data_IF_089876331137
#
_entry.id   IF_089876331137
#
_cell.length_a   1.000
_cell.length_b   1.000
_cell.length_c   1.000
_cell.angle_alpha   90.00
_cell.angle_beta   90.00
_cell.angle_gamma   90.00
#
_symmetry.space_group_name_H-M   'P 1'
#
loop_
_entity.id
_entity.type
_entity.pdbx_description
1 polymer ?
#
# COMPACT_ATOMS: atom_id res chain seq x y z
N UNK A 1 -17.51 29.55 7.05
CA UNK A 1 -16.60 28.82 6.29
C UNK A 1 -16.43 27.06 6.55
N UNK A 2 -16.70 25.99 6.64
CA UNK A 2 -15.96 25.05 7.18
C UNK A 2 -14.80 24.39 6.96
N UNK A 3 -13.90 23.93 7.98
CA UNK A 3 -12.61 23.21 8.02
C UNK A 3 -12.17 23.09 6.54
N UNK A 4 -13.15 21.33 5.98
CA UNK A 4 -12.96 21.36 4.91
C UNK A 4 -12.89 22.09 3.89
N UNK A 5 -13.49 23.11 3.32
CA UNK A 5 -13.61 23.72 2.54
C UNK A 5 -12.40 25.00 2.51
N UNK A 6 -11.42 25.08 3.21
CA UNK A 6 -10.54 26.15 3.24
C UNK A 6 -8.85 24.59 2.85
N UNK A 7 -9.34 23.62 3.54
CA UNK A 7 -8.15 22.81 2.95
C UNK A 7 -8.21 22.15 2.05
N UNK A 8 -9.44 22.23 0.77
CA UNK A 8 -9.96 21.91 -0.53
C UNK A 8 -9.00 23.20 -1.14
N UNK A 9 -9.27 24.62 -0.59
CA UNK A 9 -9.11 25.95 -1.66
C UNK A 9 -7.35 25.73 -1.82
N UNK A 10 -7.01 25.49 -0.34
CA UNK A 10 -5.53 25.43 0.00
C UNK A 10 -4.82 24.29 -0.96
N UNK A 11 -5.25 23.19 -1.20
CA UNK A 11 -4.49 22.59 -2.27
C UNK A 11 -4.91 22.39 -3.63
N UNK A 12 -6.51 22.49 -4.15
CA UNK A 12 -6.58 23.15 -5.59
C UNK A 12 -5.49 24.05 -5.88
N UNK A 13 -5.33 24.79 -5.26
CA UNK A 13 -4.46 26.13 -5.57
C UNK A 13 -2.76 26.28 -5.08
N UNK A 14 -2.55 25.19 -4.47
CA UNK A 14 -0.70 24.88 -4.08
C UNK A 14 -0.90 24.77 -5.29
N UNK A 15 0.15 25.14 -6.06
CA UNK A 15 0.39 25.30 -7.56
C UNK A 15 0.68 23.91 -7.97
N UNK A 16 1.27 23.77 -8.98
CA UNK A 16 1.86 22.71 -9.99
C UNK A 16 2.71 21.44 -9.72
N UNK A 17 2.94 21.41 -8.38
CA UNK A 17 4.25 20.81 -7.69
C UNK A 17 3.78 20.05 -6.12
N UNK A 18 2.84 20.10 -6.00
CA UNK A 18 2.42 19.46 -4.16
C UNK A 18 2.82 17.89 -4.69
N UNK A 19 4.19 17.56 -3.59
CA UNK A 19 5.05 16.15 -3.36
C UNK A 19 4.58 15.74 -2.76
N UNK A 20 4.18 16.75 -1.65
CA UNK A 20 3.89 16.14 -0.02
C UNK A 20 2.62 16.39 0.63
N UNK A 21 1.60 15.48 1.02
CA UNK A 21 0.43 15.73 1.47
C UNK A 21 0.54 15.14 2.79
N UNK A 22 0.24 16.12 4.29
CA UNK A 22 0.38 15.42 5.72
C UNK A 22 -1.40 16.14 6.12
N UNK A 23 -2.38 15.01 6.55
CA UNK A 23 -3.45 15.59 6.92
C UNK A 23 -3.98 14.55 8.30
N UNK A 24 -4.69 15.31 9.25
CA UNK A 24 -5.14 14.00 10.35
C UNK A 24 -6.30 13.52 9.19
N UNK A 25 -6.55 12.10 9.84
CA UNK A 25 -6.61 11.17 8.93
C UNK A 25 -8.56 11.13 9.89
N UNK A 26 -9.01 12.00 10.52
CA UNK A 26 -10.31 12.31 11.22
C UNK A 26 -10.64 13.28 9.98
N UNK A 27 -10.32 14.35 9.15
CA UNK A 27 -10.34 15.16 8.36
C UNK A 27 -10.24 14.84 6.67
N UNK A 28 -10.15 13.75 6.36
CA UNK A 28 -10.65 12.87 5.04
C UNK A 28 -11.69 12.83 5.00
N UNK A 29 -12.08 14.02 3.77
CA UNK A 29 -12.94 13.89 2.53
C UNK A 29 -13.05 14.09 1.33
N UNK A 30 -14.15 13.78 0.65
CA UNK A 30 -13.72 13.49 -0.82
C UNK A 30 -13.21 14.27 -1.48
N UNK A 31 -13.28 16.21 -1.04
CA UNK A 31 -12.78 17.05 -1.54
C UNK A 31 -10.99 16.80 -1.44
N UNK A 32 -10.72 15.83 -0.12
CA UNK A 32 -9.00 15.72 -0.46
C UNK A 32 -8.70 14.69 -0.73
N UNK A 33 -9.41 13.88 -1.01
CA UNK A 33 -9.37 13.06 -2.37
C UNK A 33 -9.27 13.28 -3.50
N UNK A 34 -9.98 13.84 -3.86
CA UNK A 34 -10.11 14.41 -5.57
C UNK A 34 -9.14 15.39 -5.41
N UNK A 35 -8.16 16.11 -4.35
CA UNK A 35 -7.60 17.16 -4.47
C UNK A 35 -5.91 16.21 -4.47
N UNK A 36 -5.76 14.94 -3.52
CA UNK A 36 -4.46 14.24 -3.82
C UNK A 36 -4.62 13.72 -5.49
N UNK A 37 -5.52 13.45 -5.54
CA UNK A 37 -5.85 13.07 -7.48
C UNK A 37 -5.80 13.79 -8.91
N UNK A 38 -6.05 15.16 -8.02
CA UNK A 38 -5.51 16.36 -9.14
C UNK A 38 -3.79 16.21 -9.37
N UNK A 39 -3.07 16.50 -7.90
CA UNK A 39 -1.51 16.23 -8.08
C UNK A 39 -1.09 14.72 -8.08
N UNK A 40 -2.21 13.65 -9.36
CA UNK A 40 -1.26 12.49 -9.13
C UNK A 40 -0.03 12.33 -10.22
N UNK A 41 0.45 13.53 -10.59
CA UNK A 41 1.62 13.38 -11.26
C UNK A 41 2.79 14.13 -10.35
N UNK A 42 3.05 14.91 -9.46
CA UNK A 42 3.74 15.40 -8.68
C UNK A 42 3.51 14.80 -7.64
N UNK A 43 2.74 14.03 -6.55
CA UNK A 43 2.87 13.46 -4.86
C UNK A 43 3.50 12.38 -5.02
N UNK A 44 4.55 12.41 -3.93
CA UNK A 44 5.43 11.47 -3.93
C UNK A 44 4.96 11.13 -2.57
N UNK A 45 4.59 11.67 -1.83
CA UNK A 45 4.74 11.34 0.38
C UNK A 45 2.81 11.93 0.29
N UNK A 46 2.53 10.93 0.62
CA UNK A 46 1.06 10.80 1.34
C UNK A 46 1.08 10.21 2.72
N UNK A 47 0.56 11.69 4.10
CA UNK A 47 1.10 11.03 5.20
C UNK A 47 -0.42 11.12 6.08
N UNK A 48 -0.84 10.73 7.11
CA UNK A 48 -1.68 11.11 8.17
C UNK A 48 -1.47 11.40 9.07
N UNK A 49 -1.82 12.58 10.24
CA UNK A 49 -1.46 12.53 11.24
C UNK A 49 -2.30 11.61 11.82
N UNK A 50 -1.94 10.84 13.73
CA UNK A 50 -2.98 10.46 14.17
C UNK A 50 -2.71 11.11 16.00
N UNK A 51 -3.64 11.54 16.15
CA UNK A 51 -3.91 12.31 17.34
C UNK A 51 -3.05 11.68 18.78
N UNK A 52 -2.46 10.51 18.31
CA UNK A 52 -1.76 9.30 19.05
C UNK A 52 0.34 9.53 19.61
N UNK A 53 0.10 10.56 20.31
CA UNK A 53 1.16 10.51 20.66
C UNK A 53 3.07 9.99 20.72
N UNK A 54 2.05 8.82 20.65
CA UNK A 54 3.10 7.51 21.54
C UNK A 54 3.29 6.63 20.47
N UNK A 55 4.72 6.55 20.32
CA UNK A 55 5.51 5.50 19.55
C UNK A 55 4.82 4.55 18.54
N UNK A 56 4.35 5.26 17.17
CA UNK A 56 3.67 4.80 16.21
C UNK A 56 4.13 3.20 15.93
N UNK A 57 5.25 2.86 15.91
CA UNK A 57 6.12 1.61 15.44
C UNK A 57 5.46 0.47 16.28
N UNK A 58 5.14 0.29 17.40
CA UNK A 58 4.46 -0.54 18.28
C UNK A 58 2.99 -0.54 18.20
N UNK A 59 2.12 -0.04 18.02
CA UNK A 59 0.97 -0.17 17.87
C UNK A 59 0.13 -1.27 16.89
N UNK A 60 -0.30 -2.26 18.33
CA UNK A 60 -0.78 -3.83 17.60
C UNK A 60 -2.38 -2.68 17.13
N UNK A 61 -2.92 -2.48 18.14
CA UNK A 61 -4.01 -2.19 18.77
C UNK A 61 -4.66 -0.62 17.92
N UNK A 62 -5.48 -0.79 16.74
CA UNK A 62 -5.83 0.75 16.12
C UNK A 62 -7.17 0.36 16.55
N UNK A 63 -8.09 1.79 16.74
CA UNK A 63 -8.93 1.67 17.23
C UNK A 63 -10.10 1.27 15.78
N UNK A 64 -11.27 0.54 16.19
CA UNK A 64 -12.00 0.06 14.59
C UNK A 64 -11.93 1.60 13.98
N UNK A 65 -11.81 1.59 12.56
CA UNK A 65 -12.41 2.40 11.87
C UNK A 65 -13.71 3.05 11.55
N UNK A 66 -14.33 4.25 12.07
CA UNK A 66 -15.09 5.04 11.81
C UNK A 66 -15.88 4.61 10.37
N UNK A 67 -16.80 4.05 10.41
CA UNK A 67 -17.80 3.46 9.17
C UNK A 67 -18.01 4.73 8.70
N UNK A 68 -17.64 5.85 8.95
CA UNK A 68 -18.11 7.30 8.02
C UNK A 68 -17.31 7.10 6.84
N UNK A 69 -16.25 6.04 6.89
CA UNK A 69 -15.31 6.23 5.40
C UNK A 69 -15.36 4.87 4.61
N UNK A 70 -16.22 3.70 4.90
CA UNK A 70 -16.58 2.68 3.76
C UNK A 70 -16.62 2.76 2.39
N UNK A 71 -17.26 4.32 2.16
CA UNK A 71 -17.81 4.93 0.62
C UNK A 71 -16.65 5.43 0.14
N UNK A 72 -15.87 6.56 1.29
CA UNK A 72 -14.69 6.75 0.51
C UNK A 72 -13.42 6.05 0.83
N UNK A 73 -13.19 4.92 1.39
CA UNK A 73 -12.23 4.33 1.81
C UNK A 73 -11.94 3.48 0.26
N UNK A 74 -12.91 3.20 -0.46
CA UNK A 74 -12.79 2.89 -1.77
C UNK A 74 -12.05 3.90 -2.77
N UNK A 75 -13.18 5.40 -2.58
CA UNK A 75 -12.14 6.39 -3.58
C UNK A 75 -10.56 6.40 -3.30
N UNK A 76 -10.36 6.17 -1.80
CA UNK A 76 -8.56 6.12 -1.38
C UNK A 76 -7.45 5.61 -2.39
N UNK A 77 -8.06 4.38 -2.17
CA UNK A 77 -7.56 3.05 -2.97
C UNK A 77 -7.14 3.33 -4.23
N UNK A 78 -8.05 4.54 -5.35
CA UNK A 78 -7.37 5.34 -6.20
C UNK A 78 -6.47 6.14 -6.47
N UNK A 79 -5.53 6.71 -5.15
CA UNK A 79 -4.58 7.05 -4.92
C UNK A 79 -3.43 6.87 -5.15
N UNK A 80 -2.83 5.11 -4.75
CA UNK A 80 -1.62 4.13 -5.04
C UNK A 80 -1.90 3.94 -6.79
N UNK A 81 -3.15 3.84 -7.06
CA UNK A 81 -3.28 3.95 -8.76
C UNK A 81 -3.37 5.01 -9.85
N UNK A 82 -3.42 6.00 -8.86
CA UNK A 82 -3.27 7.38 -9.95
C UNK A 82 -1.55 7.68 -9.61
N UNK A 83 -0.88 7.84 -8.99
CA UNK A 83 0.03 8.41 -8.36
C UNK A 83 1.45 7.41 -8.79
N UNK A 84 2.11 7.90 -9.64
CA UNK A 84 3.02 6.83 -10.30
C UNK A 84 4.35 7.06 -9.57
N UNK A 85 4.32 8.65 -9.21
CA UNK A 85 5.57 9.04 -8.26
C UNK A 85 5.43 9.08 -6.20
N UNK A 86 4.30 8.24 -6.05
CA UNK A 86 4.12 8.02 -4.64
C UNK A 86 5.73 6.99 -4.27
N UNK A 87 6.22 7.64 -3.36
CA UNK A 87 7.32 6.49 -2.54
C UNK A 87 6.82 6.33 -1.54
N UNK A 88 6.06 7.14 -0.82
CA UNK A 88 5.38 6.68 0.55
C UNK A 88 4.09 6.79 1.01
N UNK A 89 3.46 5.90 1.21
CA UNK A 89 2.13 5.67 1.89
C UNK A 89 1.37 5.35 3.05
N UNK A 90 0.72 6.21 3.77
CA UNK A 90 0.80 6.07 5.50
C UNK A 90 -0.67 6.42 5.46
N UNK A 91 -1.49 5.51 5.67
CA UNK A 91 -2.76 5.58 5.77
C UNK A 91 -3.36 4.76 6.99
N UNK A 92 -2.86 4.41 8.08
CA UNK A 92 -2.61 3.68 9.34
C UNK A 92 -4.20 3.24 9.80
N UNK A 93 -4.88 4.09 9.51
CA UNK A 93 -6.28 3.78 10.38
C UNK A 93 -7.22 3.50 9.01
N UNK A 94 -6.93 3.31 7.89
CA UNK A 94 -7.43 3.02 6.57
C UNK A 94 -7.19 1.77 6.41
N UNK A 95 -8.35 1.17 6.36
CA UNK A 95 -8.52 -0.76 5.68
C UNK A 95 -9.05 -0.69 4.15
N UNK A 96 -7.48 -1.15 3.43
CA UNK A 96 -7.83 -1.45 2.28
C UNK A 96 -8.39 -2.45 1.97
N UNK A 97 -8.84 -3.30 0.73
CA UNK A 97 -9.69 -4.27 0.52
C UNK A 97 -8.57 -5.14 -0.82
N UNK A 98 -8.30 -6.27 -0.66
CA UNK A 98 -7.45 -6.80 -1.00
C UNK A 98 -8.05 -7.33 -2.32
N UNK A 99 -9.34 -7.36 -2.61
CA UNK A 99 -10.32 -8.09 -4.13
C UNK A 99 -10.58 -6.49 -4.45
N UNK A 100 -10.51 -5.41 -4.45
CA UNK A 100 -10.34 -4.16 -5.38
C UNK A 100 -8.66 -4.00 -5.57
N UNK A 101 -8.01 -4.10 -4.79
CA UNK A 101 -6.89 -3.79 -4.73
C UNK A 101 -5.82 -4.82 -5.80
N UNK A 102 -6.72 -6.15 -6.18
CA UNK A 102 -5.96 -6.90 -7.04
C UNK A 102 -6.78 -6.74 -8.40
N UNK A 103 -7.83 -6.10 -8.45
CA UNK A 103 -8.52 -5.74 -9.83
C UNK A 103 -8.23 -4.96 -10.96
N UNK A 104 -7.63 -3.61 -10.11
CA UNK A 104 -6.67 -2.97 -10.81
C UNK A 104 -5.01 -2.94 -10.09
N UNK A 105 -4.04 -3.03 -10.63
CA UNK A 105 -2.69 -3.19 -9.60
C UNK A 105 -2.61 -1.42 -9.27
N UNK A 106 -1.69 -1.09 -8.48
CA UNK A 106 -1.29 -0.07 -8.06
C UNK A 106 -0.29 0.46 -9.27
N UNK A 107 0.07 1.44 -9.72
CA UNK A 107 1.17 2.18 -10.72
C UNK A 107 2.56 2.87 -9.66
N UNK A 108 2.50 2.85 -8.70
CA UNK A 108 3.55 3.81 -7.94
C UNK A 108 4.72 2.27 -7.60
N UNK A 109 5.38 2.29 -8.58
CA UNK A 109 6.54 1.44 -8.73
C UNK A 109 7.55 1.77 -7.71
N UNK A 110 7.53 3.22 -7.64
CA UNK A 110 8.54 3.80 -6.65
C UNK A 110 8.51 3.54 -5.03
N UNK A 111 7.50 2.92 -4.91
CA UNK A 111 6.93 2.49 -3.62
C UNK A 111 7.78 2.24 -2.13
N UNK A 112 8.49 3.01 -1.83
CA UNK A 112 9.64 2.04 -1.23
C UNK A 112 8.82 1.98 1.06
N UNK A 113 8.01 3.39 1.36
CA UNK A 113 7.47 2.82 2.89
C UNK A 113 5.48 2.70 2.22
N UNK A 114 5.26 1.29 3.13
CA UNK A 114 3.76 1.41 2.89
C UNK A 114 3.58 1.03 4.56
N UNK A 115 2.55 1.67 4.56
CA UNK A 115 1.54 1.54 6.08
C UNK A 115 0.30 1.47 5.90
N UNK A 116 -0.51 0.81 6.25
CA UNK A 116 -2.25 0.30 5.67
C UNK A 116 -2.78 -0.40 6.78
N UNK A 117 -3.41 -0.48 6.83
CA UNK A 117 -4.85 -2.46 7.20
C UNK A 117 -5.13 -2.75 6.13
N UNK A 118 -5.82 -3.66 6.16
CA UNK A 118 -5.67 -4.85 5.25
C UNK A 118 -7.25 -5.47 5.75
N UNK A 119 -8.42 -5.79 4.80
CA UNK A 119 -9.41 -6.23 4.98
C UNK A 119 -9.04 -7.90 5.21
N UNK A 120 -9.70 -8.32 6.54
CA UNK A 120 -9.63 -9.97 6.59
C UNK A 120 -7.78 -10.35 7.30
N UNK A 121 -7.02 -9.40 7.31
CA UNK A 121 -5.73 -9.49 8.43
C UNK A 121 -6.46 -8.65 9.94
N UNK A 122 -6.96 -9.39 10.18
CA UNK A 122 -7.97 -8.65 11.74
C UNK A 122 -7.55 -9.34 12.59
N UNK A 123 -6.15 -10.12 12.87
CA UNK A 123 -5.35 -10.39 13.96
C UNK A 123 -4.04 -10.18 13.59
N UNK A 124 -3.20 -9.84 14.55
CA UNK A 124 -1.44 -10.16 14.98
C UNK A 124 -1.21 -11.06 14.38
N UNK A 125 -1.71 -12.21 14.45
CA UNK A 125 -0.93 -13.32 13.80
C UNK A 125 -1.01 -13.67 12.43
N UNK A 126 -2.02 -13.33 11.93
CA UNK A 126 -2.18 -13.28 10.16
C UNK A 126 -1.84 -11.98 9.58
N UNK A 127 -1.29 -10.92 10.68
CA UNK A 127 -0.17 -9.68 10.15
C UNK A 127 1.27 -10.27 9.88
N UNK A 128 1.89 -11.15 11.16
CA UNK A 128 2.76 -11.62 11.42
C UNK A 128 3.62 -12.20 10.20
N UNK A 129 2.25 -13.29 10.06
CA UNK A 129 2.16 -14.25 8.81
C UNK A 129 2.72 -13.70 7.27
N UNK A 130 1.85 -12.94 7.42
CA UNK A 130 1.98 -11.75 5.59
C UNK A 130 3.06 -11.45 5.53
N UNK A 131 3.59 -10.47 7.04
CA UNK A 131 4.91 -9.88 6.81
C UNK A 131 6.31 -10.80 6.51
N UNK A 132 6.20 -11.92 7.54
CA UNK A 132 6.80 -12.68 7.20
C UNK A 132 7.44 -13.28 5.74
N UNK A 133 5.95 -13.87 5.30
CA UNK A 133 6.47 -14.14 3.93
C UNK A 133 5.97 -13.48 2.63
N UNK A 134 6.39 -11.96 2.91
CA UNK A 134 6.83 -11.11 2.46
C UNK A 134 8.42 -10.88 2.40
N UNK A 135 8.94 -10.86 3.68
CA UNK A 135 10.53 -10.81 3.89
C UNK A 135 11.18 -12.11 3.21
N UNK A 136 10.42 -13.04 3.54
CA UNK A 136 11.07 -14.29 3.34
C UNK A 136 10.75 -14.00 1.25
N UNK A 137 10.13 -13.65 0.88
CA UNK A 137 9.98 -13.85 -0.62
C UNK A 137 10.90 -12.88 -1.24
N UNK A 138 10.83 -11.50 -0.50
CA UNK A 138 12.15 -10.36 -0.66
C UNK A 138 13.74 -11.05 -0.56
N UNK A 139 13.85 -11.88 0.53
CA UNK A 139 15.47 -12.12 0.64
C UNK A 139 15.94 -13.11 -0.53
N UNK A 140 14.94 -13.83 -1.27
CA UNK A 140 14.53 -14.93 -2.50
C UNK A 140 15.46 -14.21 -3.42
N UNK A 141 14.76 -12.99 -3.80
CA UNK A 141 14.23 -12.24 -4.74
C UNK A 141 16.15 -11.68 -5.05
N UNK A 142 15.71 -11.22 -3.79
CA UNK A 142 17.22 -10.56 -3.67
C UNK A 142 18.82 -11.68 -3.86
N UNK A 143 18.72 -12.74 -3.14
CA UNK A 143 19.66 -13.53 -3.60
C UNK A 143 19.67 -14.24 -4.62
N UNK A 144 18.42 -14.38 -5.66
CA UNK A 144 18.60 -14.34 -7.36
C UNK A 144 19.42 -13.26 -8.20
N UNK A 145 18.77 -12.24 -7.71
CA UNK A 145 19.57 -11.27 -8.53
C UNK A 145 21.05 -11.24 -8.46
N UNK A 146 21.18 -11.52 -6.66
CA UNK A 146 23.20 -11.38 -6.42
C UNK A 146 23.89 -12.34 -7.47
N UNK A 147 23.21 -13.51 -7.60
CA UNK A 147 23.50 -14.90 -8.35
C UNK A 147 23.72 -14.33 -10.00
N UNK A 148 23.06 -13.63 -10.55
CA UNK A 148 22.90 -13.63 -11.93
C UNK A 148 24.09 -12.21 -12.18
N UNK A 149 24.06 -11.34 -11.37
CA UNK A 149 25.50 -10.55 -11.66
C UNK A 149 26.92 -11.17 -11.64
N UNK A 150 26.83 -12.27 -11.13
CA UNK A 150 28.40 -13.07 -11.53
C UNK A 150 28.61 -13.86 -12.63
N UNK A 151 27.53 -14.57 -12.92
CA UNK A 151 27.54 -15.40 -14.10
C UNK A 151 27.30 -14.93 -15.79
N UNK A 152 27.21 -13.40 -15.83
CA UNK A 152 27.53 -12.65 -16.99
C UNK A 152 28.82 -13.02 -17.82
N UNK A 153 28.76 -14.16 -18.29
CA UNK A 153 29.36 -14.68 -19.52
C UNK A 153 29.16 -15.91 -20.11
N UNK A 154 28.24 -16.38 -19.64
CA UNK A 154 27.67 -17.78 -20.98
C UNK A 154 26.60 -17.53 -21.16
N UNK A 155 26.28 -17.36 -22.67
CA UNK A 155 25.03 -17.36 -22.82
C UNK A 155 24.51 -18.58 -23.02
N UNK A 156 23.09 -19.08 -22.45
CA UNK A 156 22.73 -20.09 -23.11
C UNK A 156 21.50 -20.15 -22.05
N UNK A 157 19.86 -20.57 -23.03
CA UNK A 157 19.17 -21.13 -23.22
C UNK A 157 17.60 -20.63 -22.11
N UNK A 158 16.83 -20.42 -22.84
CA UNK A 158 15.28 -20.18 -21.97
C UNK A 158 15.00 -21.53 -20.97
N UNK A 159 14.46 -21.19 -20.05
CA UNK A 159 14.04 -21.58 -18.40
C UNK A 159 12.06 -21.24 -18.68
N UNK A 160 11.44 -22.17 -19.26
CA UNK A 160 10.59 -22.33 -19.42
C UNK A 160 9.58 -22.55 -18.17
N UNK A 161 8.90 -21.83 -17.82
CA UNK A 161 8.33 -21.49 -16.78
C UNK A 161 6.66 -21.97 -16.39
N UNK A 162 6.64 -23.48 -16.77
CA UNK A 162 5.20 -24.16 -16.63
C UNK A 162 5.07 -24.07 -15.40
N UNK A 163 4.47 -23.21 -15.03
CA UNK A 163 3.15 -23.17 -13.84
C UNK A 163 2.34 -23.79 -13.96
N UNK A 164 2.49 -25.51 -13.54
CA UNK A 164 1.29 -26.53 -13.93
C UNK A 164 0.05 -25.77 -13.36
N UNK A 165 -0.61 -25.34 -14.46
CA UNK A 165 -2.51 -25.00 -14.06
C UNK A 165 -3.39 -25.92 -14.15
N UNK A 166 -3.14 -27.19 -13.31
CA UNK A 166 -4.12 -28.38 -12.71
C UNK A 166 -4.52 -28.34 -11.21
N UNK A 167 -5.18 -27.47 -10.85
CA UNK A 167 -5.89 -27.52 -9.26
C UNK A 167 -7.24 -26.60 -9.30
N UNK A 168 -8.47 -27.32 -10.49
CA UNK A 168 -9.40 -26.93 -10.13
C UNK A 168 -10.63 -27.68 -8.61
N UNK A 169 -9.61 -26.64 -7.48
CA UNK A 169 -10.38 -27.14 -6.68
C UNK A 169 -10.20 -25.62 -5.70
N UNK A 170 -11.12 -24.24 -5.75
CA UNK A 170 -10.83 -23.14 -5.32
C UNK A 170 -10.96 -23.27 -3.97
N UNK A 171 -9.62 -23.80 -3.59
CA UNK A 171 -9.12 -22.96 -2.46
C UNK A 171 -8.85 -21.89 -2.27
N UNK A 172 -9.74 -20.72 -2.19
CA UNK A 172 -9.25 -19.59 -1.51
C UNK A 172 -8.23 -18.90 -0.91
N UNK A 173 -7.00 -18.47 -1.64
CA UNK A 173 -5.94 -18.47 -1.13
C UNK A 173 -6.02 -17.74 0.79
N UNK A 174 -5.22 -17.74 0.90
CA UNK A 174 -5.00 -17.26 2.16
C UNK A 174 -4.91 -15.76 2.07
N UNK A 175 -5.19 -14.76 2.84
CA UNK A 175 -5.04 -13.55 2.50
C UNK A 175 -3.96 -13.44 2.93
N UNK A 176 -3.51 -13.92 4.12
CA UNK A 176 -1.91 -13.42 4.16
C UNK A 176 -1.22 -13.60 2.80
N UNK A 177 -1.29 -14.75 2.21
CA UNK A 177 -0.31 -15.42 0.96
C UNK A 177 -0.78 -14.31 -0.07
N UNK A 178 -1.85 -13.67 -0.71
CA UNK A 178 -2.52 -12.73 -1.23
C UNK A 178 -1.63 -11.33 -1.24
N UNK A 179 -1.96 -10.85 0.21
CA UNK A 179 -1.35 -9.40 0.14
C UNK A 179 0.76 -10.04 0.08
N UNK A 180 0.85 -10.89 0.97
CA UNK A 180 2.43 -10.68 0.46
C UNK A 180 2.85 -10.65 -0.62
N UNK A 181 2.36 -11.60 -1.24
CA UNK A 181 2.85 -11.69 -3.05
C UNK A 181 2.44 -10.48 -3.43
N UNK A 182 1.47 -10.27 -3.35
CA UNK A 182 1.41 -8.27 -3.61
C UNK A 182 2.24 -7.46 -3.77
N UNK A 183 3.06 -7.60 -2.29
CA UNK A 183 3.55 -6.97 -1.98
C UNK A 183 4.94 -6.70 -2.53
N UNK A 184 5.46 -8.27 -2.79
CA UNK A 184 6.52 -8.27 -3.44
C UNK A 184 6.78 -7.83 -5.27
N UNK A 185 5.41 -7.53 -5.83
CA UNK A 185 5.54 -7.00 -6.89
C UNK A 185 6.28 -5.37 -6.90
N UNK A 186 6.30 -4.83 -6.15
CA UNK A 186 6.92 -3.44 -5.59
C UNK A 186 8.63 -3.95 -5.55
N UNK A 187 9.53 -3.09 -6.25
CA UNK A 187 10.72 -3.89 -6.30
C UNK A 187 11.63 -2.65 -5.08
N UNK A 188 11.14 -1.59 -5.26
CA UNK A 188 11.66 -0.70 -3.85
C UNK A 188 11.23 -0.49 -2.47
N UNK A 189 10.11 -1.29 -2.36
CA UNK A 189 9.36 -1.76 -1.13
C UNK A 189 10.28 -1.85 -0.18
N UNK A 190 11.16 -1.23 0.26
CA UNK A 190 11.95 -1.42 2.09
C UNK A 190 11.17 -1.36 2.82
N UNK A 191 10.04 -0.89 3.72
CA UNK A 191 9.04 -0.56 4.51
C UNK A 191 8.10 -0.79 4.77
N UNK A 192 7.47 -1.56 5.16
CA UNK A 192 5.97 -2.36 5.44
C UNK A 192 5.09 -2.06 6.67
N UNK A 193 4.17 -2.17 7.15
CA UNK A 193 3.74 -1.96 8.05
C UNK A 193 2.25 -2.54 8.03
N UNK A 194 1.42 -3.24 8.49
CA UNK A 194 0.32 -3.77 8.37
C UNK A 194 -0.12 -3.61 9.86
N UNK A 195 -1.09 -3.31 9.62
CA UNK A 195 -2.43 -2.75 11.10
C UNK A 195 -3.07 -4.06 11.00
N UNK A 196 -3.94 -4.40 12.35
CA UNK A 196 -4.78 -5.29 12.43
C UNK A 196 -6.11 -4.61 12.20
N UNK A 197 -6.71 -5.48 11.39
CA UNK A 197 -8.20 -5.57 11.17
C UNK A 197 -8.76 -5.70 12.66
N UNK A 198 -10.10 -4.69 13.02
CA UNK A 198 -10.66 -5.33 14.12
C UNK A 198 -12.21 -5.20 13.54
#
# INVERSE_FOLDING_TARGET
MTRHAIVRDILANMGDNLTSVTFAYAEISESVVFALLLHKTTLSYITTITDHDENLTERDDIPPASDQFQALGRVLQLVPRSCPKLLVLVLECHEMDMDHVEEDEWICDGLRHLRVRIRGLDSKEKVDKALRLWKEGREKKYSKNKGNEEMTGVEDEEADQTIDSNLAETKEIPIEVRVARYLLTFDDLDRVWLGTGT
#
